data_IF_124978748383
#
_entry.id   IF_124978748383
#
_cell.length_a   1.000
_cell.length_b   1.000
_cell.length_c   1.000
_cell.angle_alpha   90.00
_cell.angle_beta   90.00
_cell.angle_gamma   90.00
#
_symmetry.space_group_name_H-M   'P 1'
#
loop_
_entity.id
_entity.type
_entity.pdbx_description
1 polymer ?
#
# COMPACT_ATOMS: atom_id res chain seq x y z
N UNK A 1 17.69 -17.77 -7.11
CA UNK A 1 17.22 -18.78 -5.89
C UNK A 1 18.61 -19.13 -5.25
N UNK A 2 18.36 -19.06 -4.11
CA UNK A 2 19.42 -18.54 -3.11
C UNK A 2 19.41 -20.23 -2.19
N UNK A 3 18.43 -20.68 -2.42
CA UNK A 3 18.26 -22.21 -1.29
C UNK A 3 18.89 -23.18 -1.96
N UNK A 4 19.45 -24.34 -0.89
CA UNK A 4 20.43 -25.40 -1.20
C UNK A 4 19.50 -26.46 -1.85
N UNK A 5 18.58 -26.32 -1.71
CA UNK A 5 17.36 -27.83 -1.49
C UNK A 5 16.45 -27.37 -2.82
N UNK A 6 16.82 -26.23 -3.68
CA UNK A 6 16.02 -26.13 -5.30
C UNK A 6 17.04 -27.05 -6.20
N UNK A 7 15.62 -27.55 -6.68
CA UNK A 7 16.63 -28.59 -7.92
C UNK A 7 16.57 -27.48 -8.96
N UNK A 8 17.24 -28.16 -10.25
CA UNK A 8 17.83 -26.83 -11.31
C UNK A 8 16.96 -26.86 -11.93
N UNK A 9 15.43 -27.96 -12.16
CA UNK A 9 13.99 -27.73 -12.53
C UNK A 9 13.37 -26.23 -12.36
N UNK A 10 13.18 -26.29 -10.64
CA UNK A 10 12.91 -25.25 -10.08
C UNK A 10 13.93 -23.96 -10.15
N UNK A 11 15.29 -23.88 -10.33
CA UNK A 11 15.71 -22.87 -10.14
C UNK A 11 15.89 -22.17 -12.04
N UNK A 12 15.99 -23.18 -13.08
CA UNK A 12 16.69 -22.71 -14.18
C UNK A 12 15.31 -22.68 -14.83
N UNK A 13 14.33 -23.31 -14.54
CA UNK A 13 13.40 -23.34 -16.01
C UNK A 13 11.75 -23.12 -14.91
N UNK A 14 11.07 -23.39 -14.03
CA UNK A 14 10.20 -23.06 -13.38
C UNK A 14 10.24 -21.38 -12.90
N UNK A 15 11.33 -21.15 -12.04
CA UNK A 15 10.95 -19.80 -11.37
C UNK A 15 11.41 -18.57 -12.35
N UNK A 16 12.33 -19.22 -13.80
CA UNK A 16 12.38 -18.18 -14.87
C UNK A 16 11.30 -17.54 -15.35
N UNK A 17 10.35 -18.95 -15.78
CA UNK A 17 9.26 -18.84 -16.50
C UNK A 17 8.03 -17.86 -15.52
N UNK A 18 8.15 -18.56 -14.82
CA UNK A 18 7.15 -17.76 -13.31
C UNK A 18 7.44 -16.41 -13.24
N UNK A 19 8.79 -15.78 -13.28
CA UNK A 19 8.77 -14.12 -12.90
C UNK A 19 8.95 -13.06 -14.07
N UNK A 20 9.01 -14.18 -15.25
CA UNK A 20 8.64 -13.40 -16.96
C UNK A 20 7.72 -13.02 -16.92
N UNK A 21 6.15 -13.42 -16.07
CA UNK A 21 4.78 -12.93 -15.64
C UNK A 21 4.73 -11.79 -15.37
N UNK A 22 5.48 -11.14 -14.54
CA UNK A 22 5.69 -10.39 -13.56
C UNK A 22 5.84 -8.52 -14.01
N UNK A 23 5.08 -7.76 -13.79
CA UNK A 23 5.32 -6.71 -13.99
C UNK A 23 6.06 -5.59 -13.68
N UNK A 24 6.63 -6.20 -12.64
CA UNK A 24 7.31 -5.21 -11.73
C UNK A 24 8.37 -6.18 -10.50
N UNK A 25 9.95 -5.62 -11.53
CA UNK A 25 11.23 -6.65 -10.76
C UNK A 25 11.21 -6.07 -8.82
N UNK A 26 10.09 -5.74 -8.30
CA UNK A 26 10.05 -5.77 -6.64
C UNK A 26 9.11 -6.45 -6.35
N UNK A 27 8.52 -7.27 -7.12
CA UNK A 27 7.52 -8.60 -6.50
C UNK A 27 8.28 -9.60 -6.56
N UNK A 28 9.73 -9.88 -7.78
CA UNK A 28 10.63 -11.26 -7.44
C UNK A 28 11.35 -11.28 -6.20
N UNK A 29 12.14 -9.85 -5.55
CA UNK A 29 12.24 -10.53 -4.35
C UNK A 29 11.72 -11.26 -3.43
N UNK A 30 10.34 -10.90 -3.52
CA UNK A 30 9.21 -11.34 -2.32
C UNK A 30 9.09 -12.62 -2.46
N UNK A 31 8.84 -13.34 -3.52
CA UNK A 31 8.16 -14.49 -3.84
C UNK A 31 9.47 -15.11 -3.35
N UNK A 32 10.98 -14.88 -3.83
CA UNK A 32 12.32 -15.70 -3.82
C UNK A 32 12.55 -15.58 -2.79
N UNK A 33 11.96 -14.90 -1.98
CA UNK A 33 12.38 -15.41 -0.34
C UNK A 33 11.03 -15.95 0.29
N UNK A 34 10.04 -15.89 0.38
CA UNK A 34 8.89 -16.79 0.63
C UNK A 34 9.31 -18.30 0.23
N UNK A 35 9.69 -18.35 -0.96
CA UNK A 35 9.94 -19.81 -1.67
C UNK A 35 11.12 -19.88 -0.85
N UNK A 36 12.60 -19.68 -0.71
CA UNK A 36 13.47 -19.68 -0.04
C UNK A 36 13.56 -20.45 1.64
N UNK A 37 12.54 -19.54 2.13
CA UNK A 37 12.20 -19.95 3.31
C UNK A 37 11.45 -20.94 3.61
N UNK A 38 10.43 -21.59 3.18
CA UNK A 38 10.01 -22.60 2.97
C UNK A 38 10.52 -23.87 2.87
N UNK A 39 11.42 -23.72 1.33
CA UNK A 39 12.75 -25.00 1.32
C UNK A 39 13.60 -25.03 2.37
N UNK A 40 14.50 -24.15 2.69
CA UNK A 40 14.98 -23.98 3.71
C UNK A 40 14.67 -24.19 4.86
N UNK A 41 13.76 -24.15 5.62
CA UNK A 41 12.51 -25.07 6.43
C UNK A 41 12.63 -26.19 6.62
N UNK A 42 12.31 -26.93 5.80
CA UNK A 42 12.07 -28.46 5.72
C UNK A 42 13.57 -29.36 5.02
N UNK A 43 14.38 -28.55 5.03
CA UNK A 43 15.07 -28.81 3.81
C UNK A 43 14.83 -29.97 2.68
N UNK A 44 14.42 -29.13 1.69
CA UNK A 44 13.31 -29.97 1.00
C UNK A 44 13.67 -29.12 -0.66
N UNK A 45 13.40 -29.86 -1.86
CA UNK A 45 12.89 -28.64 -2.85
C UNK A 45 11.60 -28.81 -3.06
N UNK A 46 10.91 -27.93 -3.28
CA UNK A 46 9.90 -27.26 -3.40
C UNK A 46 8.47 -28.15 -3.81
N UNK A 47 8.90 -28.75 -4.83
CA UNK A 47 8.16 -29.73 -5.20
C UNK A 47 7.97 -31.19 -4.36
N UNK A 48 9.30 -31.77 -3.21
CA UNK A 48 8.72 -32.53 -2.44
C UNK A 48 8.07 -31.95 -0.95
N UNK A 49 7.66 -30.52 -1.06
CA UNK A 49 6.97 -30.51 -0.05
C UNK A 49 5.71 -30.89 -0.04
N UNK A 50 5.25 -31.32 1.18
CA UNK A 50 3.53 -32.31 1.14
C UNK A 50 3.14 -31.14 2.35
N UNK A 51 1.95 -31.78 2.16
CA UNK A 51 0.44 -31.21 3.01
C UNK A 51 0.94 -31.30 4.34
N UNK A 52 1.73 -32.32 5.17
CA UNK A 52 2.20 -32.05 6.47
C UNK A 52 3.42 -31.25 7.07
N UNK A 53 4.18 -30.59 5.82
CA UNK A 53 5.28 -29.75 5.80
C UNK A 53 4.27 -28.65 6.12
N UNK A 54 4.03 -28.34 5.34
CA UNK A 54 2.81 -27.14 4.96
C UNK A 54 2.13 -26.52 6.20
N UNK A 55 1.54 -28.02 6.54
CA UNK A 55 0.49 -27.90 8.66
C UNK A 55 1.50 -27.37 9.16
N UNK A 56 2.77 -27.49 9.13
CA UNK A 56 3.47 -27.63 10.53
C UNK A 56 4.35 -26.61 10.33
N UNK A 57 4.60 -25.82 8.99
CA UNK A 57 4.93 -24.46 8.54
C UNK A 57 3.89 -24.01 8.95
N UNK A 58 2.68 -23.28 8.63
CA UNK A 58 1.42 -22.77 9.37
C UNK A 58 1.51 -22.68 10.82
N UNK A 59 1.72 -23.77 11.48
CA UNK A 59 1.79 -23.72 12.78
C UNK A 59 2.68 -22.97 13.20
N UNK A 60 3.68 -23.18 12.89
CA UNK A 60 5.13 -22.44 13.35
C UNK A 60 4.81 -20.54 13.12
N UNK A 61 4.09 -20.13 11.97
CA UNK A 61 3.52 -19.03 11.71
C UNK A 61 2.95 -18.44 12.33
N UNK A 62 1.74 -18.98 12.77
CA UNK A 62 0.82 -19.08 13.85
C UNK A 62 1.47 -18.20 15.01
N UNK A 63 2.35 -19.58 15.50
CA UNK A 63 2.98 -18.79 17.25
C UNK A 63 3.69 -17.67 17.07
N UNK A 64 4.07 -17.59 15.96
CA UNK A 64 5.11 -16.30 15.57
C UNK A 64 4.49 -15.06 15.53
N UNK A 65 3.18 -15.15 15.21
CA UNK A 65 1.82 -14.31 15.25
C UNK A 65 1.71 -13.97 16.97
N UNK A 66 1.45 -15.40 17.49
CA UNK A 66 1.41 -15.10 19.27
C UNK A 66 1.85 -14.09 19.66
N UNK A 67 3.39 -14.60 19.87
CA UNK A 67 4.57 -13.87 20.20
C UNK A 67 4.53 -12.38 19.54
N UNK A 68 4.13 -11.87 18.90
CA UNK A 68 3.85 -10.46 18.09
C UNK A 68 5.36 -10.50 17.46
N UNK A 69 5.84 -11.64 16.95
CA UNK A 69 7.27 -11.54 15.45
C UNK A 69 6.80 -11.11 14.47
N UNK A 70 5.55 -11.99 14.35
CA UNK A 70 4.93 -11.73 12.50
C UNK A 70 3.52 -11.21 12.70
N UNK A 71 3.29 -10.16 11.74
CA UNK A 71 1.97 -9.74 11.45
C UNK A 71 1.37 -10.75 11.12
N UNK A 72 -0.21 -11.07 11.36
CA UNK A 72 -1.18 -12.03 10.19
C UNK A 72 -1.28 -11.75 8.86
N UNK A 73 -0.88 -10.16 8.55
CA UNK A 73 -1.16 -10.08 6.76
C UNK A 73 0.40 -10.60 6.13
N UNK A 74 1.41 -10.74 6.97
CA UNK A 74 2.39 -11.06 6.40
C UNK A 74 2.66 -12.83 6.25
N UNK A 75 1.93 -13.85 7.12
CA UNK A 75 1.07 -14.90 6.77
C UNK A 75 0.69 -15.20 5.79
N UNK A 76 -0.59 -13.91 5.66
CA UNK A 76 -1.54 -14.45 4.44
C UNK A 76 -0.87 -14.18 3.36
N UNK A 77 0.62 -12.63 3.24
CA UNK A 77 1.51 -12.58 2.06
C UNK A 77 1.96 -14.18 1.80
N UNK A 78 2.90 -14.34 2.62
CA UNK A 78 3.29 -15.52 2.10
C UNK A 78 2.61 -16.96 1.74
N UNK A 79 1.71 -17.37 2.57
CA UNK A 79 0.79 -18.35 1.68
C UNK A 79 0.45 -17.99 0.57
N UNK A 80 -0.29 -16.98 -0.06
CA UNK A 80 -0.39 -16.59 -1.48
C UNK A 80 0.54 -16.28 -2.43
N UNK A 81 1.55 -15.98 -1.82
CA UNK A 81 2.62 -16.11 -2.84
C UNK A 81 3.42 -17.69 -3.25
N UNK A 82 3.42 -18.43 -2.18
CA UNK A 82 3.56 -19.73 -2.04
C UNK A 82 2.39 -20.46 -3.16
N UNK A 83 1.19 -20.46 -3.12
CA UNK A 83 -0.36 -20.71 -3.59
C UNK A 83 0.10 -20.26 -4.96
N UNK A 84 0.44 -18.84 -6.01
CA UNK A 84 0.70 -18.40 -6.95
C UNK A 84 1.97 -19.68 -7.49
N UNK A 85 2.89 -19.62 -6.71
CA UNK A 85 4.06 -20.53 -7.24
C UNK A 85 3.63 -21.94 -7.46
N UNK A 86 2.68 -22.52 -6.14
CA UNK A 86 2.08 -23.84 -6.84
C UNK A 86 1.41 -24.19 -7.95
N UNK A 87 0.23 -23.17 -8.26
CA UNK A 87 -0.53 -23.03 -8.51
C UNK A 87 -0.06 -22.97 -10.26
N UNK A 88 1.24 -22.21 -10.63
CA UNK A 88 1.76 -22.03 -11.88
C UNK A 88 2.08 -22.95 -12.00
N UNK A 89 2.59 -24.14 -10.88
CA UNK A 89 3.58 -25.14 -11.43
C UNK A 89 2.66 -26.51 -11.80
N UNK A 90 1.73 -26.66 -11.09
CA UNK A 90 -0.09 -27.10 -11.41
C UNK A 90 -0.46 -27.22 -12.88
N UNK A 91 -0.26 -25.32 -13.28
CA UNK A 91 -0.98 -25.32 -14.48
C UNK A 91 -0.20 -25.81 -15.68
N UNK A 92 1.33 -25.50 -15.31
CA UNK A 92 2.38 -26.12 -16.68
C UNK A 92 3.00 -27.33 -16.20
N UNK A 93 2.67 -28.29 -15.46
CA UNK A 93 2.76 -29.79 -15.31
C UNK A 93 3.45 -30.76 -16.11
N UNK A 94 2.98 -30.50 -17.49
CA UNK A 94 3.19 -31.28 -18.72
C UNK A 94 4.19 -30.66 -19.22
N UNK A 95 4.44 -29.49 -19.39
CA UNK A 95 5.56 -28.77 -19.44
C UNK A 95 7.45 -29.13 -18.76
N UNK A 96 6.94 -29.14 -17.63
CA UNK A 96 7.79 -29.32 -16.71
C UNK A 96 7.99 -30.90 -16.12
N UNK A 97 7.30 -31.97 -16.80
CA UNK A 97 7.43 -33.14 -16.21
C UNK A 97 6.82 -33.43 -14.65
N UNK A 98 6.42 -32.93 -14.03
CA UNK A 98 5.85 -32.43 -12.05
C UNK A 98 5.20 -33.99 -12.33
N UNK A 99 5.22 -34.61 -11.56
CA UNK A 99 4.41 -35.82 -11.19
C UNK A 99 3.27 -35.23 -11.03
N UNK A 100 2.10 -35.89 -11.43
CA UNK A 100 0.70 -35.50 -10.61
C UNK A 100 0.72 -35.44 -9.02
N UNK A 101 1.22 -36.56 -8.45
CA UNK A 101 1.29 -36.41 -7.12
C UNK A 101 1.54 -34.85 -6.70
N UNK A 102 2.25 -34.04 -7.17
CA UNK A 102 2.39 -32.83 -6.42
C UNK A 102 1.29 -32.38 -6.82
N UNK A 103 0.44 -31.05 -5.74
CA UNK A 103 -0.61 -30.77 -5.34
C UNK A 103 -0.39 -29.03 -5.17
N UNK A 104 -1.15 -28.24 -5.31
CA UNK A 104 -1.43 -26.64 -4.67
C UNK A 104 -1.74 -27.32 -2.92
N UNK A 105 -1.47 -27.60 -2.18
CA UNK A 105 -1.60 -27.76 -0.72
C UNK A 105 -1.61 -26.56 0.40
N UNK A 106 -1.56 -25.25 -0.42
CA UNK A 106 -1.21 -24.19 0.15
C UNK A 106 -2.60 -23.35 0.27
N UNK A 107 -3.58 -23.58 -0.85
CA UNK A 107 -4.79 -23.23 -1.21
C UNK A 107 -5.87 -23.16 0.19
N UNK A 108 -5.94 -24.12 1.11
CA UNK A 108 -7.15 -24.73 1.78
C UNK A 108 -6.79 -23.45 3.14
N UNK A 109 -5.35 -23.08 3.11
CA UNK A 109 -4.74 -22.20 4.14
C UNK A 109 -5.16 -20.64 4.09
N UNK A 110 -5.25 -20.13 2.82
CA UNK A 110 -6.27 -18.83 2.18
C UNK A 110 -7.38 -18.44 2.81
N UNK A 111 -8.28 -19.54 3.27
CA UNK A 111 -9.37 -19.41 3.94
C UNK A 111 -9.17 -18.66 5.21
N UNK A 112 -8.36 -19.48 6.28
CA UNK A 112 -8.03 -19.33 7.69
C UNK A 112 -6.92 -17.27 7.23
N UNK A 113 -5.80 -16.85 6.77
CA UNK A 113 -5.44 -15.86 6.75
C UNK A 113 -6.18 -14.64 6.24
N UNK A 114 -7.14 -15.06 5.31
CA UNK A 114 -8.17 -13.76 4.38
C UNK A 114 -9.66 -13.50 5.83
N UNK A 115 -9.62 -14.13 6.91
CA UNK A 115 -10.39 -13.68 7.93
C UNK A 115 -10.29 -12.68 8.23
N UNK A 116 -8.73 -12.14 8.49
CA UNK A 116 -8.50 -10.49 8.71
C UNK A 116 -8.06 -9.44 7.67
N UNK A 117 -8.41 -9.23 7.26
CA UNK A 117 -9.10 -8.29 6.27
C UNK A 117 -9.52 -7.30 7.23
N UNK A 118 -8.44 -6.38 7.84
CA UNK A 118 -8.53 -5.06 8.71
C UNK A 118 -9.18 -4.00 7.81
N UNK A 119 -10.33 -3.32 8.39
CA UNK A 119 -10.49 -2.02 7.09
C UNK A 119 -9.27 -1.42 7.71
N UNK A 120 -9.45 -0.63 6.22
CA UNK A 120 -8.46 0.56 6.50
C UNK A 120 -9.24 2.23 8.13
N UNK A 121 -7.82 2.20 8.68
CA UNK A 121 -8.14 3.04 9.90
C UNK A 121 -8.08 4.40 9.00
N UNK A 122 -8.61 5.45 9.46
CA UNK A 122 -7.96 7.27 9.08
C UNK A 122 -7.64 7.10 10.01
N UNK A 123 -6.39 7.83 10.13
CA UNK A 123 -5.74 8.60 11.37
C UNK A 123 -7.03 10.43 11.59
N UNK A 124 -6.56 10.25 12.94
CA UNK A 124 -7.40 11.38 13.66
C UNK A 124 -6.90 12.78 13.03
N UNK A 125 -7.75 13.67 13.02
CA UNK A 125 -7.51 14.75 11.95
C UNK A 125 -6.66 15.63 13.26
N UNK A 126 -6.93 15.22 14.58
CA UNK A 126 -5.42 16.20 15.53
C UNK A 126 -4.41 15.53 15.26
N UNK A 127 -4.19 14.58 14.78
CA UNK A 127 -2.88 14.28 14.51
C UNK A 127 -2.50 14.44 12.94
N UNK A 128 -3.05 14.61 12.21
CA UNK A 128 -3.02 15.43 10.87
C UNK A 128 -2.59 16.81 10.91
N UNK A 129 -3.32 17.63 11.83
CA UNK A 129 -2.75 18.86 12.07
C UNK A 129 -1.78 18.87 12.75
N UNK A 130 -1.28 18.18 13.69
CA UNK A 130 -0.34 18.12 14.15
C UNK A 130 1.20 17.86 13.22
N UNK A 131 0.79 16.81 12.28
CA UNK A 131 1.89 16.51 11.89
C UNK A 131 1.80 17.49 10.82
N UNK A 132 1.06 18.15 9.80
CA UNK A 132 1.47 19.04 9.20
C UNK A 132 1.80 20.60 9.67
N UNK A 133 1.85 20.87 11.00
CA UNK A 133 2.37 22.04 12.00
C UNK A 133 4.11 21.32 11.73
N UNK A 134 3.81 20.27 11.86
CA UNK A 134 5.52 19.66 12.17
C UNK A 134 6.54 19.94 11.13
N UNK A 135 5.84 20.01 9.98
CA UNK A 135 6.39 19.84 8.53
C UNK A 135 6.45 21.25 7.77
N UNK A 136 5.76 22.32 8.37
CA UNK A 136 5.92 23.65 7.68
C UNK A 136 6.67 24.59 7.37
N UNK A 137 8.23 24.18 8.41
CA UNK A 137 8.95 24.86 7.64
C UNK A 137 9.82 23.94 6.39
N UNK A 138 9.43 22.70 6.54
CA UNK A 138 9.84 21.85 5.43
C UNK A 138 9.31 22.14 4.25
N UNK A 139 9.18 22.80 3.12
CA UNK A 139 8.48 22.58 2.08
C UNK A 139 7.75 21.62 1.32
N UNK A 140 9.23 21.02 1.21
CA UNK A 140 9.18 19.73 0.06
C UNK A 140 8.67 18.77 1.25
N UNK A 141 8.79 18.48 2.32
CA UNK A 141 7.99 17.20 3.00
C UNK A 141 6.61 17.86 3.30
N UNK A 142 6.21 18.95 3.84
CA UNK A 142 4.54 19.64 3.69
C UNK A 142 3.83 19.76 2.27
N UNK A 143 4.95 19.66 1.21
CA UNK A 143 3.91 19.16 -0.19
C UNK A 143 3.74 18.00 -0.79
N UNK A 144 4.20 17.32 -0.52
CA UNK A 144 4.68 15.62 -0.06
C UNK A 144 3.64 15.00 0.89
N UNK A 145 3.53 15.37 1.91
CA UNK A 145 1.78 15.29 2.88
C UNK A 145 1.05 15.75 2.21
N UNK A 146 0.70 16.71 1.74
CA UNK A 146 -0.87 17.44 1.06
C UNK A 146 -0.57 16.51 0.18
N UNK A 147 0.10 16.13 -0.88
CA UNK A 147 -0.40 14.85 -1.65
C UNK A 147 -1.06 13.88 -1.47
N UNK A 148 -0.15 13.21 -0.32
CA UNK A 148 -0.70 12.02 -0.19
C UNK A 148 -2.55 11.98 0.43
N UNK A 149 -2.18 13.42 1.55
CA UNK A 149 -3.89 13.52 2.44
C UNK A 149 -4.56 14.18 1.22
N UNK A 150 -4.60 15.32 0.53
CA UNK A 150 -5.70 15.94 0.11
C UNK A 150 -5.71 15.28 -1.33
N UNK A 151 -4.81 14.88 -2.23
CA UNK A 151 -5.04 14.08 -3.36
C UNK A 151 -4.68 12.29 -3.03
N UNK A 152 -4.45 11.96 -2.34
CA UNK A 152 -4.23 10.81 -2.01
C UNK A 152 -3.58 9.80 -3.19
N UNK A 153 -2.24 10.52 -3.35
CA UNK A 153 -1.28 9.98 -4.50
C UNK A 153 -0.57 9.04 -3.61
N UNK A 154 0.16 7.69 -3.93
CA UNK A 154 1.00 6.78 -3.39
C UNK A 154 2.75 7.24 -3.30
N UNK A 155 3.16 6.91 -1.96
CA UNK A 155 4.56 7.49 -2.43
C UNK A 155 5.68 6.81 -3.86
N UNK A 156 5.29 6.37 -4.33
CA UNK A 156 5.95 5.59 -5.64
C UNK A 156 4.95 6.88 -6.47
N UNK A 157 3.77 7.05 -6.78
CA UNK A 157 3.49 8.12 -7.47
C UNK A 157 4.22 9.56 -6.97
N UNK A 158 3.97 9.94 -6.06
CA UNK A 158 5.65 11.23 -5.63
C UNK A 158 6.57 11.15 -6.10
N UNK A 159 7.50 10.45 -5.71
CA UNK A 159 8.98 10.03 -6.20
C UNK A 159 8.63 10.34 -7.85
N UNK A 160 7.98 9.98 -8.25
CA UNK A 160 8.22 9.85 -10.09
C UNK A 160 7.46 11.05 -10.69
N UNK A 161 7.14 12.23 -10.26
CA UNK A 161 6.32 13.42 -10.37
C UNK A 161 7.37 14.32 -10.97
N UNK A 162 6.84 14.61 -12.54
CA UNK A 162 7.75 15.78 -12.83
C UNK A 162 7.18 17.28 -12.88
N UNK A 163 7.96 18.24 -13.04
CA UNK A 163 7.14 19.75 -12.90
C UNK A 163 5.79 19.64 -13.79
N UNK A 164 6.28 18.81 -15.12
CA UNK A 164 5.14 19.26 -15.93
C UNK A 164 4.17 18.18 -16.35
N UNK A 165 4.02 17.22 -15.14
CA UNK A 165 3.08 16.83 -14.99
C UNK A 165 1.68 17.29 -14.52
N UNK A 166 1.74 18.78 -14.22
CA UNK A 166 0.62 19.33 -13.32
C UNK A 166 -0.04 20.44 -14.64
N UNK A 167 -1.19 20.61 -14.67
CA UNK A 167 -1.99 21.57 -15.28
C UNK A 167 -3.19 22.04 -14.93
N UNK A 168 -3.10 23.13 -15.25
CA UNK A 168 -4.29 24.24 -14.95
C UNK A 168 -5.11 24.69 -15.72
N UNK A 169 -6.83 24.48 -15.69
CA UNK A 169 -7.52 24.64 -16.49
C UNK A 169 -8.68 25.28 -16.23
N UNK A 170 -9.70 25.69 -16.59
CA UNK A 170 -10.72 26.91 -16.52
C UNK A 170 -11.84 25.77 -15.43
N UNK A 171 -11.63 24.55 -15.43
CA UNK A 171 -12.48 23.83 -14.37
C UNK A 171 -11.83 23.47 -13.07
N UNK A 172 -10.63 23.62 -13.14
CA UNK A 172 -9.63 23.13 -11.81
C UNK A 172 -8.11 22.85 -12.44
N UNK A 173 -7.68 22.40 -11.00
CA UNK A 173 -6.01 22.00 -11.55
C UNK A 173 -6.14 20.62 -11.61
N UNK A 174 -4.95 19.73 -12.25
CA UNK A 174 -5.40 18.66 -12.74
C UNK A 174 -3.47 17.84 -12.21
N UNK A 175 -3.62 16.91 -12.17
CA UNK A 175 -2.23 15.83 -12.06
C UNK A 175 -1.90 14.93 -12.84
N UNK A 176 -1.05 14.59 -14.13
CA UNK A 176 -0.89 13.31 -14.70
C UNK A 176 -0.19 12.52 -14.08
N UNK A 177 -0.63 11.32 -13.76
CA UNK A 177 0.04 10.03 -12.95
C UNK A 177 0.36 9.32 -13.71
N UNK A 178 2.25 8.85 -13.95
CA UNK A 178 2.56 7.57 -14.50
C UNK A 178 1.73 6.70 -14.21
N UNK A 179 0.82 5.86 -15.46
CA UNK A 179 0.34 4.03 -14.93
C UNK A 179 -1.06 4.57 -14.75
N UNK A 180 -1.60 6.08 -14.65
CA UNK A 180 -2.97 6.15 -14.47
C UNK A 180 -3.89 6.21 -15.89
N UNK A 181 -5.19 6.20 -16.25
CA UNK A 181 -5.72 6.28 -17.30
C UNK A 181 -6.42 8.21 -17.22
N UNK A 182 -6.79 8.14 -16.07
CA UNK A 182 -7.70 9.67 -15.97
C UNK A 182 -6.59 10.61 -14.89
N UNK A 183 -6.61 11.74 -15.52
CA UNK A 183 -6.17 13.05 -14.46
C UNK A 183 -6.51 12.69 -12.97
N UNK A 184 -5.83 13.54 -12.19
CA UNK A 184 -6.23 13.09 -10.89
C UNK A 184 -6.15 14.80 -10.56
N UNK A 185 -7.66 15.28 -9.81
CA UNK A 185 -7.54 16.31 -9.36
C UNK A 185 -7.26 17.13 -8.27
N UNK A 186 -6.91 18.34 -8.34
CA UNK A 186 -5.98 18.79 -7.30
C UNK A 186 -6.25 20.04 -7.17
N UNK A 187 -7.47 19.81 -5.61
CA UNK A 187 -7.63 21.06 -4.74
C UNK A 187 -7.29 22.62 -5.04
N UNK A 188 -7.90 23.39 -4.72
CA UNK A 188 -7.06 24.67 -5.07
C UNK A 188 -5.64 24.82 -3.70
N UNK A 189 -6.40 24.57 -2.82
CA UNK A 189 -4.88 24.81 -1.33
C UNK A 189 -4.00 23.79 -2.03
N UNK A 190 -4.11 22.15 -2.79
CA UNK A 190 -2.81 22.41 -3.02
C UNK A 190 -2.03 22.45 -3.95
N UNK A 191 -3.00 23.53 -5.28
CA UNK A 191 -2.21 23.79 -6.16
C UNK A 191 -2.00 24.97 -5.65
N UNK A 192 -1.99 26.20 -4.95
CA UNK A 192 -1.30 26.80 -4.50
C UNK A 192 0.41 26.64 -3.75
N UNK A 193 0.17 25.65 -2.65
CA UNK A 193 1.11 24.93 -2.23
C UNK A 193 1.78 24.14 -3.24
N UNK A 194 1.63 23.99 -4.42
CA UNK A 194 2.47 22.88 -5.22
C UNK A 194 3.06 24.39 -5.66
N UNK A 195 2.46 25.17 -6.24
CA UNK A 195 3.01 26.57 -7.07
C UNK A 195 4.85 27.03 -6.61
N UNK A 196 4.14 27.45 -4.98
CA UNK A 196 4.92 27.78 -4.23
C UNK A 196 6.65 26.96 -4.08
N UNK A 197 6.13 25.94 -3.82
CA UNK A 197 7.29 24.89 -3.88
C UNK A 197 7.85 25.04 -5.06
N UNK A 198 7.07 24.50 -6.54
CA UNK A 198 8.34 24.53 -7.55
C UNK A 198 8.61 26.20 -7.81
N UNK A 199 7.98 27.10 -7.72
CA UNK A 199 8.68 28.52 -7.64
C UNK A 199 10.17 28.76 -6.86
N UNK A 200 10.32 27.81 -5.59
CA UNK A 200 11.75 28.08 -4.91
C UNK A 200 12.47 26.68 -5.00
N UNK A 201 11.92 25.55 -5.42
CA UNK A 201 12.86 24.20 -5.91
C UNK A 201 14.04 24.49 -6.75
N UNK A 202 15.35 24.19 -6.71
CA UNK A 202 16.33 23.61 -8.19
C UNK A 202 15.87 23.56 -8.97
N UNK A 203 16.20 24.35 -9.92
CA UNK A 203 16.16 23.39 -11.29
C UNK A 203 16.19 21.98 -11.76
N UNK A 204 15.04 21.12 -12.25
CA UNK A 204 15.25 20.02 -12.73
C UNK A 204 13.59 19.36 -13.18
N UNK A 205 14.04 18.13 -14.23
CA UNK A 205 12.96 17.82 -14.50
C UNK A 205 11.99 16.94 -13.20
N UNK A 206 12.25 16.39 -12.49
CA UNK A 206 11.89 15.77 -11.22
C UNK A 206 10.87 16.79 -10.40
N UNK A 207 9.72 16.62 -9.73
CA UNK A 207 9.23 17.72 -8.62
C UNK A 207 10.28 17.35 -7.26
N UNK A 208 10.54 16.49 -6.99
CA UNK A 208 11.14 16.09 -5.70
C UNK A 208 12.28 15.78 -5.67
N UNK A 209 13.69 16.38 -5.29
CA UNK A 209 14.78 15.74 -5.51
C UNK A 209 15.53 15.82 -4.14
N UNK A 210 16.88 15.26 -4.04
CA UNK A 210 17.55 15.08 -2.78
C UNK A 210 18.60 16.22 -3.22
N UNK A 211 19.29 16.45 -1.59
CA UNK A 211 19.94 17.15 -1.84
C UNK A 211 21.45 17.44 -3.12
N UNK A 212 21.19 16.24 -3.56
CA UNK A 212 22.66 15.79 -4.49
C UNK A 212 21.92 16.33 -6.01
N UNK A 213 20.66 16.40 -6.16
CA UNK A 213 19.86 16.99 -7.25
C UNK A 213 19.10 15.80 -8.03
N UNK A 214 19.18 14.62 -7.59
CA UNK A 214 18.80 13.28 -8.01
C UNK A 214 17.08 13.23 -7.52
N UNK A 215 16.29 12.40 -8.08
CA UNK A 215 15.23 11.89 -7.84
C UNK A 215 15.35 11.64 -6.61
N UNK A 216 14.04 11.73 -5.63
CA UNK A 216 13.61 10.72 -4.14
C UNK A 216 13.53 9.33 -4.60
N UNK A 217 14.22 8.82 -3.61
CA UNK A 217 13.65 7.35 -3.61
C UNK A 217 12.65 6.98 -2.38
N UNK A 218 11.72 6.09 -2.15
CA UNK A 218 10.56 5.86 -1.27
C UNK A 218 11.38 5.40 0.42
N UNK A 219 12.03 5.21 0.12
CA UNK A 219 13.07 5.07 1.55
C UNK A 219 13.31 6.33 2.11
N UNK A 220 13.12 7.50 1.24
CA UNK A 220 13.37 9.30 1.71
C UNK A 220 11.46 9.53 2.24
N UNK A 221 10.71 9.16 1.88
CA UNK A 221 9.38 9.26 2.06
C UNK A 221 9.03 8.66 3.29
N UNK A 222 9.46 7.31 3.75
CA UNK A 222 9.41 6.58 4.80
C UNK A 222 10.52 6.97 5.90
N UNK A 223 11.30 7.94 5.71
CA UNK A 223 12.08 8.57 6.59
C UNK A 223 11.41 9.41 7.14
N UNK A 224 11.03 10.53 6.14
CA UNK A 224 10.78 11.62 6.65
C UNK A 224 9.05 11.49 7.30
N UNK A 225 8.57 10.39 6.94
CA UNK A 225 7.48 10.79 8.13
C UNK A 225 7.61 10.00 9.09
N UNK A 226 8.79 8.90 9.42
CA UNK A 226 9.28 8.86 10.74
C UNK A 226 10.01 10.13 11.47
N UNK A 227 10.43 11.20 10.74
CA UNK A 227 10.91 12.55 10.99
C UNK A 227 9.82 13.05 12.01
N UNK A 228 8.94 13.19 11.20
CA UNK A 228 7.79 14.39 11.34
C UNK A 228 6.50 13.85 12.55
N UNK A 229 6.46 12.48 12.18
CA UNK A 229 5.70 12.11 13.66
C UNK A 229 5.72 12.16 14.96
N UNK A 230 7.50 11.26 14.86
CA UNK A 230 8.13 11.75 16.04
C UNK A 230 8.46 13.25 16.39
N UNK A 231 8.46 13.82 15.44
CA UNK A 231 8.46 16.07 15.73
C UNK A 231 7.33 16.07 16.63
N UNK A 232 6.03 15.66 15.78
CA UNK A 232 4.39 16.17 16.24
C UNK A 232 4.47 15.34 17.51
N UNK A 233 4.75 14.68 18.34
CA UNK A 233 4.75 13.82 19.31
C UNK A 233 3.71 12.80 19.09
N UNK A 234 3.59 12.56 17.75
CA UNK A 234 2.15 11.29 17.66
C UNK A 234 2.70 9.86 16.79
N UNK A 235 1.56 8.97 17.63
CA UNK A 235 2.24 7.52 16.70
C UNK A 235 2.36 7.61 15.89
N UNK A 236 3.51 6.76 15.25
CA UNK A 236 4.31 6.32 13.80
C UNK A 236 3.26 6.10 12.83
N UNK A 237 3.14 7.20 11.95
CA UNK A 237 1.88 6.48 10.88
C UNK A 237 2.79 6.86 9.66
N UNK A 238 2.62 5.68 8.58
CA UNK A 238 3.17 5.61 7.35
C UNK A 238 2.50 6.56 6.23
N UNK A 239 3.27 6.62 5.19
CA UNK A 239 2.34 7.70 3.89
C UNK A 239 1.62 6.56 3.46
N UNK A 240 1.41 5.86 3.69
CA UNK A 240 0.15 4.52 2.95
C UNK A 240 -1.08 5.10 3.60
N UNK A 241 -0.83 5.15 5.32
CA UNK A 241 -1.77 5.60 6.50
C UNK A 241 -2.20 7.28 5.69
N UNK A 242 -1.82 7.77 5.72
CA UNK A 242 -2.27 9.51 5.43
C UNK A 242 -2.75 9.22 4.25
N UNK A 243 -2.13 8.82 2.99
CA UNK A 243 -3.09 8.45 1.88
C UNK A 243 -4.73 7.76 2.03
N UNK A 244 -4.76 6.57 2.71
CA UNK A 244 -5.80 5.74 3.20
C UNK A 244 -6.59 7.21 3.36
N UNK A 245 -6.05 7.92 4.72
CA UNK A 245 -7.10 8.66 5.24
C UNK A 245 -7.86 9.54 4.11
N UNK A 246 -7.14 10.34 3.27
CA UNK A 246 -7.51 10.80 1.91
C UNK A 246 -9.35 9.57 1.25
N UNK A 247 -8.63 8.77 1.22
CA UNK A 247 -9.75 7.92 0.94
C UNK A 247 -10.86 7.46 1.74
N UNK A 248 -10.74 7.99 2.75
CA UNK A 248 -12.07 7.75 3.86
C UNK A 248 -12.43 9.08 3.87
N UNK A 249 -12.04 10.03 3.95
CA UNK A 249 -12.04 11.34 4.12
C UNK A 249 -13.17 11.42 2.19
N UNK A 250 -12.71 11.62 1.10
CA UNK A 250 -13.59 11.35 0.14
C UNK A 250 -15.17 10.77 0.04
N UNK A 251 -15.03 9.69 0.46
CA UNK A 251 -16.37 8.52 1.51
C UNK A 251 -16.93 9.49 1.60
N UNK A 252 -16.34 10.12 3.45
CA UNK A 252 -17.29 10.69 4.37
C UNK A 252 -17.94 12.04 3.47
N UNK A 253 -17.17 12.65 2.90
CA UNK A 253 -17.33 13.92 2.29
C UNK A 253 -18.51 13.46 0.80
N UNK A 254 -19.18 12.32 0.74
CA UNK A 254 -19.91 11.76 -0.17
C UNK A 254 -19.60 11.53 -2.05
N UNK A 255 -18.38 11.59 -1.87
CA UNK A 255 -17.69 11.23 -3.16
C UNK A 255 -18.23 9.32 -3.75
N UNK A 256 -18.70 9.36 -4.53
CA UNK A 256 -18.82 7.90 -4.97
C UNK A 256 -17.66 7.42 -5.88
N UNK A 257 -17.99 5.57 -5.38
CA UNK A 257 -17.03 5.05 -5.67
C UNK A 257 -16.13 4.71 -6.57
N UNK A 258 -16.67 5.33 -7.85
CA UNK A 258 -15.80 5.06 -9.22
C UNK A 258 -15.10 6.59 -9.29
N UNK A 259 -15.38 7.22 -8.30
CA UNK A 259 -14.39 8.65 -8.23
C UNK A 259 -13.40 8.64 -7.39
N UNK A 260 -13.52 7.86 -6.20
CA UNK A 260 -12.76 7.73 -5.11
C UNK A 260 -11.82 6.30 -6.09
N UNK A 261 -12.01 5.65 -6.90
CA UNK A 261 -11.36 4.68 -7.35
C UNK A 261 -10.07 5.67 -8.47
N UNK A 262 -10.98 6.68 -9.34
CA UNK A 262 -9.90 7.07 -10.35
C UNK A 262 -8.85 8.09 -9.68
N UNK A 263 -9.48 9.06 -8.37
CA UNK A 263 -8.56 9.99 -7.76
C UNK A 263 -7.29 9.23 -6.72
N UNK A 264 -8.16 7.80 -6.08
CA UNK A 264 -6.76 7.02 -5.50
C UNK A 264 -5.82 6.16 -6.18
N UNK A 265 -6.17 6.35 -7.65
CA UNK A 265 -5.76 5.25 -8.73
C UNK A 265 -5.52 3.98 -8.12
N UNK A 266 -6.62 3.59 -8.01
CA UNK A 266 -7.18 2.06 -7.10
C UNK A 266 -8.03 1.36 -8.00
N UNK A 267 -8.29 -0.36 -7.71
CA UNK A 267 -9.78 -1.15 -8.74
C UNK A 267 -10.38 -0.67 -7.59
N UNK A 268 -11.84 -0.78 -8.21
CA UNK A 268 -13.07 -0.85 -7.87
C UNK A 268 -13.09 -1.67 -6.57
N UNK A 269 -12.97 -3.19 -6.71
CA UNK A 269 -12.23 -4.23 -5.55
C UNK A 269 -11.32 -3.65 -4.35
N UNK A 270 -10.55 -2.74 -4.31
CA UNK A 270 -9.69 -2.28 -3.73
C UNK A 270 -10.81 -0.80 -2.78
N UNK A 271 -11.21 -0.64 -3.46
CA UNK A 271 -12.24 1.18 -2.88
C UNK A 271 -12.82 -0.31 -1.85
N UNK A 272 -13.72 -1.32 -1.18
CA UNK A 272 -14.20 -1.27 0.22
C UNK A 272 -13.46 -1.40 1.04
N UNK A 273 -12.22 -1.44 0.96
CA UNK A 273 -11.77 -1.24 2.31
C UNK A 273 -11.01 0.13 2.74
N UNK A 274 -12.15 1.67 2.05
CA UNK A 274 -12.13 2.61 2.38
C UNK A 274 -13.73 2.84 3.15
N UNK A 275 -14.62 1.88 2.58
CA UNK A 275 -16.10 2.43 2.90
C UNK A 275 -16.50 1.98 4.25
N UNK A 276 -15.50 1.74 5.82
CA UNK A 276 -15.77 1.39 6.71
C UNK A 276 -16.57 1.86 7.96
N UNK A 277 -16.59 0.94 9.00
CA UNK A 277 -17.67 1.62 10.15
C UNK A 277 -16.70 2.69 10.67
N UNK A 278 -15.55 3.22 10.29
CA UNK A 278 -15.32 4.50 11.05
C UNK A 278 -16.34 5.78 9.92
N UNK A 279 -16.80 5.48 8.71
CA UNK A 279 -17.39 6.57 7.81
C UNK A 279 -18.71 6.97 9.23
N UNK A 280 -19.13 5.83 9.64
CA UNK A 280 -20.37 6.04 11.04
C UNK A 280 -20.29 7.06 11.62
N UNK A 281 -18.98 6.18 12.44
CA UNK A 281 -18.12 6.79 13.26
C UNK A 281 -17.64 8.26 13.28
N UNK A 282 -17.09 8.58 11.99
CA UNK A 282 -16.88 9.76 11.59
C UNK A 282 -17.73 10.46 11.45
N UNK A 283 -18.97 10.22 10.30
CA UNK A 283 -20.23 10.94 10.39
C UNK A 283 -21.35 11.22 11.70
N UNK A 284 -21.17 10.09 12.49
CA UNK A 284 -21.98 10.27 13.97
C UNK A 284 -20.57 11.68 14.92
N UNK A 285 -19.65 11.73 15.02
CA UNK A 285 -18.69 12.85 15.21
C UNK A 285 -18.74 14.15 14.59
N UNK A 286 -19.09 14.08 13.18
CA UNK A 286 -19.08 15.26 12.12
C UNK A 286 -20.26 15.62 12.58
N UNK A 287 -21.75 15.25 12.62
CA UNK A 287 -23.09 15.28 12.64
C UNK A 287 -23.32 15.71 14.21
N UNK A 288 -22.77 15.03 15.30
CA UNK A 288 -22.90 15.90 16.44
C UNK A 288 -21.75 17.19 16.92
N UNK A 289 -20.76 17.03 15.82
CA UNK A 289 -20.13 18.48 15.86
C UNK A 289 -20.75 19.78 15.07
N UNK A 290 -21.50 19.13 14.32
CA UNK A 290 -22.19 20.65 13.14
C UNK A 290 -23.65 20.78 13.66
N UNK A 291 -24.34 19.18 14.28
CA UNK A 291 -25.89 19.92 15.34
C UNK A 291 -25.28 20.70 17.03
N UNK A 292 -24.60 21.68 16.95
CA UNK A 292 -24.77 22.52 18.66
C UNK A 292 -26.17 23.12 17.65
N UNK A 293 -27.72 22.67 18.38
CA UNK A 293 -28.57 23.67 17.81
C UNK A 293 -28.51 24.73 19.41
N UNK A 294 -28.57 25.68 19.49
CA UNK A 294 -28.54 26.17 20.64
C UNK A 294 -29.80 26.77 21.07
N UNK A 295 -31.41 25.70 20.68
CA UNK A 295 -32.23 26.19 20.80
C UNK A 295 -32.95 25.34 21.62
N UNK A 296 -33.31 25.69 22.73
CA UNK A 296 -34.02 24.51 23.98
C UNK A 296 -35.28 23.78 23.15
N UNK A 297 -35.66 22.57 22.83
CA UNK A 297 -36.10 21.72 22.34
C UNK A 297 -37.74 22.07 23.17
N UNK A 298 -38.97 22.62 22.50
CA UNK A 298 -40.01 22.83 23.00
C UNK A 298 -40.43 21.45 24.20
N UNK A 299 -40.81 22.34 25.48
CA UNK A 299 -41.35 21.31 26.52
C UNK A 299 -42.58 20.66 25.70
N UNK A 300 -42.26 19.22 26.36
CA UNK A 300 -43.73 17.90 26.12
C UNK A 300 -44.83 18.32 26.87
#
# INVERSE_FOLDING_TARGET
MNSLYASNLIRHEIWQDFTAHFKSDTTIPSYLADIDEIMNCFQKDFLKIKKNDIEKYFQKLQAQVEQGVLKPSTVAKKFRELHSFAEFICENREKYKVDTSFQDEFLPYLKYVAKQEKYTKSIPVEHIDQLFDAAKEDKMAYTILILLYRVGLSSREIVNLKCDDFAAYDNGAYVRVSGRKELCYLPEDVFVVLEQYMKQKPESEHLFINSRGNPLNLMYISRMMKKYTKRAGIPSYSAESVRNTCGVNLFAYGAKPEQVAAQMGVTEMQIHRYQNLSYKENLLKAANRLVKINVQPPER
#
